data_IF_335211172183
#
_entry.id   IF_335211172183
#
_cell.length_a   1.000
_cell.length_b   1.000
_cell.length_c   1.000
_cell.angle_alpha   90.00
_cell.angle_beta   90.00
_cell.angle_gamma   90.00
#
_symmetry.space_group_name_H-M   'P 1'
#
loop_
_entity.id
_entity.type
_entity.pdbx_description
1 polymer ?
#
# COMPACT_ATOMS: atom_id res chain seq x y z
N UNK A 1 -6.45 -26.30 -6.64
CA UNK A 1 -6.55 -25.42 -7.63
C UNK A 1 -7.86 -24.98 -8.12
N UNK A 2 -8.12 -23.36 -7.79
CA UNK A 2 -9.32 -23.31 -8.21
C UNK A 2 -9.44 -23.77 -9.99
N UNK A 3 -10.70 -23.91 -10.60
CA UNK A 3 -10.73 -24.97 -11.95
C UNK A 3 -10.20 -23.73 -13.23
N UNK A 4 -9.19 -24.25 -14.14
CA UNK A 4 -8.80 -23.77 -15.19
C UNK A 4 -9.71 -23.61 -16.24
N UNK A 5 -10.87 -22.55 -16.54
CA UNK A 5 -11.50 -22.07 -17.50
C UNK A 5 -11.24 -22.24 -19.10
N UNK A 6 -12.01 -22.85 -19.34
CA UNK A 6 -12.18 -22.75 -20.75
C UNK A 6 -11.42 -21.59 -21.63
N UNK A 7 -10.09 -21.67 -22.53
CA UNK A 7 -9.96 -20.06 -22.90
C UNK A 7 -10.57 -19.39 -23.75
N UNK A 8 -11.80 -19.63 -24.30
CA UNK A 8 -12.65 -19.65 -25.14
C UNK A 8 -13.66 -18.67 -23.89
N UNK A 9 -13.78 -19.53 -23.14
CA UNK A 9 -14.74 -18.66 -22.25
C UNK A 9 -14.23 -17.47 -21.20
N UNK A 10 -13.47 -17.15 -21.11
CA UNK A 10 -12.05 -16.89 -20.54
C UNK A 10 -12.20 -15.38 -21.48
N UNK A 11 -12.26 -15.25 -22.94
CA UNK A 11 -11.99 -14.24 -23.91
C UNK A 11 -13.77 -13.79 -24.14
N UNK A 12 -14.84 -14.67 -23.98
CA UNK A 12 -15.86 -13.87 -23.86
C UNK A 12 -16.71 -13.35 -22.94
N UNK A 13 -15.90 -13.44 -21.58
CA UNK A 13 -16.52 -12.94 -20.39
C UNK A 13 -15.72 -11.62 -19.88
N UNK A 14 -14.38 -11.73 -20.20
CA UNK A 14 -13.24 -10.50 -20.37
C UNK A 14 -14.17 -9.21 -21.26
N UNK A 15 -14.34 -9.38 -22.67
CA UNK A 15 -15.08 -8.73 -23.35
C UNK A 15 -16.43 -8.35 -22.72
N UNK A 16 -17.09 -9.29 -22.44
CA UNK A 16 -18.47 -8.57 -21.65
C UNK A 16 -18.25 -7.85 -20.59
N UNK A 17 -16.85 -7.76 -19.98
CA UNK A 17 -16.55 -6.89 -18.81
C UNK A 17 -16.11 -5.43 -19.11
N UNK A 18 -15.39 -5.61 -20.17
CA UNK A 18 -14.50 -4.27 -20.83
C UNK A 18 -15.47 -3.41 -21.95
N UNK A 19 -16.57 -4.18 -22.20
CA UNK A 19 -17.68 -2.95 -22.66
C UNK A 19 -18.22 -2.25 -21.71
N UNK A 20 -18.44 -3.03 -20.44
CA UNK A 20 -19.02 -2.45 -19.30
C UNK A 20 -18.29 -1.19 -18.26
N UNK A 21 -16.98 -1.64 -18.90
CA UNK A 21 -16.15 0.05 -18.15
C UNK A 21 -15.23 1.15 -18.86
N UNK A 22 -15.93 0.66 -20.62
CA UNK A 22 -14.89 0.99 -21.39
C UNK A 22 -14.81 2.73 -21.23
N UNK A 23 -15.69 3.63 -20.71
CA UNK A 23 -15.96 4.90 -20.62
C UNK A 23 -15.01 5.57 -19.79
N UNK A 24 -14.60 4.42 -18.46
CA UNK A 24 -13.60 4.99 -17.42
C UNK A 24 -12.32 4.34 -17.83
N UNK A 25 -12.02 3.06 -19.12
CA UNK A 25 -10.90 2.35 -18.82
C UNK A 25 -9.80 3.24 -19.61
N UNK A 26 -7.89 3.55 -18.85
CA UNK A 26 -7.37 4.06 -19.72
C UNK A 26 -7.37 3.23 -20.25
N UNK A 27 -5.89 3.50 -21.61
CA UNK A 27 -5.66 2.31 -22.90
C UNK A 27 -4.64 1.75 -21.80
N UNK A 28 -3.55 1.95 -21.06
CA UNK A 28 -2.10 1.66 -20.32
C UNK A 28 -2.86 0.20 -19.36
N UNK A 29 -4.07 0.36 -19.03
CA UNK A 29 -4.76 -0.84 -18.33
C UNK A 29 -5.33 -1.56 -18.96
N UNK A 30 -5.60 -1.40 -20.38
CA UNK A 30 -6.97 -2.13 -21.18
C UNK A 30 -5.86 -3.96 -21.75
N UNK A 31 -5.70 -4.56 -20.71
CA UNK A 31 -4.94 -5.78 -20.80
C UNK A 31 -6.16 -6.57 -20.55
N UNK A 32 -5.84 -8.09 -21.36
CA UNK A 32 -7.12 -9.17 -21.25
C UNK A 32 -6.48 -9.89 -19.66
N UNK A 33 -5.12 -9.51 -19.08
CA UNK A 33 -4.84 -10.26 -17.93
C UNK A 33 -5.68 -9.44 -16.86
N UNK A 34 -5.79 -8.16 -17.30
CA UNK A 34 -5.89 -6.92 -16.14
C UNK A 34 -7.68 -7.71 -16.06
N UNK A 35 -8.21 -7.88 -16.55
CA UNK A 35 -9.85 -8.27 -16.69
C UNK A 35 -9.43 -9.76 -15.93
N UNK A 36 -9.07 -10.82 -16.46
CA UNK A 36 -8.81 -11.92 -15.87
C UNK A 36 -8.55 -12.06 -14.42
N UNK A 37 -7.30 -10.95 -13.51
CA UNK A 37 -6.72 -10.97 -12.45
C UNK A 37 -8.45 -10.70 -11.60
N UNK A 38 -9.54 -9.46 -12.25
CA UNK A 38 -10.70 -8.53 -11.70
C UNK A 38 -11.39 -10.08 -11.88
N UNK A 39 -11.89 -10.60 -12.83
CA UNK A 39 -12.78 -11.62 -13.01
C UNK A 39 -12.44 -13.20 -11.93
N UNK A 40 -11.33 -13.35 -11.79
CA UNK A 40 -10.70 -14.52 -10.75
C UNK A 40 -10.96 -14.58 -9.42
N UNK A 41 -10.41 -13.07 -8.93
CA UNK A 41 -11.00 -12.65 -7.57
C UNK A 41 -12.51 -12.17 -7.44
N UNK A 42 -13.03 -12.49 -8.39
CA UNK A 42 -14.79 -12.64 -8.27
C UNK A 42 -15.29 -13.79 -8.55
N UNK A 43 -14.89 -15.01 -9.07
CA UNK A 43 -15.03 -16.15 -9.25
C UNK A 43 -16.03 -16.03 -10.60
N UNK A 44 -15.51 -15.40 -11.13
CA UNK A 44 -16.14 -15.11 -12.81
C UNK A 44 -17.64 -14.28 -12.99
N UNK A 45 -17.68 -13.63 -11.71
CA UNK A 45 -18.84 -12.99 -11.54
C UNK A 45 -18.90 -11.39 -12.27
N UNK A 46 -19.59 -11.36 -13.26
CA UNK A 46 -19.37 -10.15 -14.31
C UNK A 46 -19.79 -9.15 -13.71
N UNK A 47 -21.00 -9.29 -12.91
CA UNK A 47 -21.65 -7.89 -11.85
C UNK A 47 -21.18 -7.41 -10.92
N UNK A 48 -20.21 -8.23 -9.93
CA UNK A 48 -19.53 -8.00 -9.33
C UNK A 48 -18.34 -7.47 -9.56
N UNK A 49 -17.60 -8.23 -10.36
CA UNK A 49 -16.36 -7.69 -11.06
C UNK A 49 -16.59 -6.22 -11.27
N UNK A 50 -17.57 -6.16 -12.70
CA UNK A 50 -17.87 -4.73 -13.40
C UNK A 50 -17.40 -4.07 -11.94
N UNK A 51 -18.56 -4.17 -10.98
CA UNK A 51 -19.12 -2.98 -9.92
C UNK A 51 -17.65 -2.55 -9.03
N UNK A 52 -16.91 -3.62 -9.01
CA UNK A 52 -15.49 -3.38 -8.23
C UNK A 52 -14.59 -2.76 -8.75
N UNK A 53 -14.22 -3.26 -9.84
CA UNK A 53 -13.27 -2.85 -11.51
C UNK A 53 -13.52 -1.24 -11.58
N UNK A 54 -14.88 -0.80 -11.69
CA UNK A 54 -15.41 0.78 -11.44
C UNK A 54 -14.79 1.06 -10.79
N UNK A 55 -14.88 0.71 -9.02
CA UNK A 55 -14.57 1.65 -7.77
C UNK A 55 -13.15 1.84 -8.25
N UNK A 56 -12.09 0.78 -8.61
CA UNK A 56 -10.50 0.55 -9.03
C UNK A 56 -10.26 1.73 -9.88
N UNK A 57 -10.78 1.73 -11.22
CA UNK A 57 -10.61 2.49 -11.93
C UNK A 57 -11.00 4.11 -11.69
N UNK A 58 -12.19 4.07 -10.93
CA UNK A 58 -12.33 5.26 -10.60
C UNK A 58 -10.66 6.04 -9.46
N UNK A 59 -10.43 4.94 -8.38
CA UNK A 59 -9.67 5.38 -7.43
C UNK A 59 -8.14 5.29 -8.26
N UNK A 60 -7.99 4.97 -9.32
CA UNK A 60 -6.90 4.75 -10.29
C UNK A 60 -6.29 6.24 -11.04
N UNK A 61 -7.59 6.70 -11.28
CA UNK A 61 -7.30 8.16 -12.24
C UNK A 61 -7.63 8.74 -11.37
N UNK A 62 -8.05 9.11 -9.94
CA UNK A 62 -8.26 10.23 -8.65
C UNK A 62 -6.61 9.82 -8.51
N UNK A 63 -5.76 8.98 -8.80
CA UNK A 63 -4.26 9.00 -7.99
C UNK A 63 -3.18 9.37 -8.99
N UNK A 64 -3.62 9.62 -10.10
CA UNK A 64 -3.16 9.70 -11.86
C UNK A 64 -2.04 8.22 -11.54
N UNK A 65 -2.66 7.02 -11.65
CA UNK A 65 -1.59 5.95 -11.34
C UNK A 65 -1.37 5.75 -12.96
N UNK A 66 -1.80 5.96 -13.92
CA UNK A 66 -1.76 5.41 -15.48
C UNK A 66 -0.77 6.67 -16.15
N UNK A 67 -0.79 7.99 -15.81
CA UNK A 67 0.14 9.10 -16.23
C UNK A 67 1.42 8.17 -15.67
N UNK A 68 2.57 9.48 -16.36
CA UNK A 68 3.90 8.67 -16.42
C UNK A 68 4.57 8.63 -15.04
N UNK A 69 5.14 8.24 -14.79
CA UNK A 69 6.26 8.18 -13.33
C UNK A 69 5.78 9.23 -12.09
N UNK A 70 5.35 10.31 -12.70
CA UNK A 70 5.28 11.69 -12.00
C UNK A 70 3.57 11.03 -11.40
N UNK A 71 2.64 10.51 -11.61
CA UNK A 71 0.97 10.57 -11.28
C UNK A 71 1.32 10.54 -9.97
N UNK A 72 1.87 9.80 -9.27
CA UNK A 72 2.01 10.04 -8.09
C UNK A 72 2.82 10.77 -7.25
N UNK A 73 2.97 11.96 -7.82
CA UNK A 73 3.62 13.28 -7.16
C UNK A 73 2.19 14.58 -7.52
N UNK A 74 1.08 13.61 -8.58
CA UNK A 74 0.10 15.05 -8.52
C UNK A 74 -1.21 14.78 -7.95
N UNK A 75 -1.04 13.57 -7.44
CA UNK A 75 -2.37 13.19 -6.27
C UNK A 75 -2.88 13.86 -5.23
N UNK A 76 -2.01 15.05 -4.87
CA UNK A 76 -2.75 16.39 -4.31
C UNK A 76 -3.63 17.29 -5.21
N UNK A 77 -4.45 16.69 -5.80
CA UNK A 77 -5.71 17.86 -6.20
C UNK A 77 -6.61 17.70 -5.19
N UNK A 78 -7.09 18.32 -3.87
CA UNK A 78 -7.64 19.37 -3.89
C UNK A 78 -9.21 19.45 -4.32
N UNK A 79 -9.85 19.24 -3.00
CA UNK A 79 -11.20 19.65 -3.00
C UNK A 79 -10.44 21.15 -2.84
N UNK A 80 -11.50 22.17 -3.57
CA UNK A 80 -11.35 23.25 -3.76
C UNK A 80 -10.91 24.28 -5.17
N UNK A 81 -11.50 24.76 -5.27
CA UNK A 81 -12.81 25.79 -6.24
C UNK A 81 -11.82 27.49 -5.99
N UNK A 82 -11.06 27.59 -7.33
CA UNK A 82 -10.59 29.31 -7.03
C UNK A 82 -9.70 29.56 -6.34
N UNK A 83 -8.75 30.33 -7.28
CA UNK A 83 -8.24 31.45 -6.82
C UNK A 83 -6.10 31.38 -6.65
N UNK A 84 -5.42 32.36 -8.02
CA UNK A 84 -4.00 32.25 -8.85
C UNK A 84 -3.09 32.94 -7.83
N UNK A 85 -3.21 32.96 -6.42
CA UNK A 85 -1.84 33.20 -5.60
C UNK A 85 -1.48 31.96 -4.82
N UNK A 86 -1.76 30.42 -4.88
CA UNK A 86 -1.15 29.73 -4.19
C UNK A 86 0.19 28.89 -5.05
N UNK A 87 0.71 29.18 -6.26
CA UNK A 87 1.61 28.91 -7.24
C UNK A 87 2.81 29.09 -6.24
N UNK A 88 3.32 30.04 -5.75
CA UNK A 88 4.44 29.61 -5.01
C UNK A 88 4.81 28.88 -3.83
N UNK A 89 3.67 28.76 -2.89
CA UNK A 89 3.36 27.81 -1.86
C UNK A 89 3.32 26.58 -2.51
N UNK A 90 2.80 25.75 -3.25
CA UNK A 90 2.74 24.71 -3.98
C UNK A 90 3.64 24.04 -4.60
N UNK A 91 5.07 25.06 -5.12
CA UNK A 91 6.07 24.47 -5.54
C UNK A 91 6.96 24.31 -4.02
N UNK A 92 6.84 24.87 -3.24
CA UNK A 92 7.42 24.69 -1.62
C UNK A 92 6.96 23.28 -1.07
N UNK A 93 5.71 23.08 -1.02
CA UNK A 93 5.04 21.84 -0.43
C UNK A 93 5.32 20.73 -1.31
N UNK A 94 5.55 20.73 -2.69
CA UNK A 94 6.01 19.78 -3.75
C UNK A 94 7.77 19.35 -3.85
N UNK A 95 8.31 20.25 -3.15
CA UNK A 95 9.57 19.90 -3.19
C UNK A 95 9.38 19.23 -1.83
N UNK A 96 8.88 19.39 -0.61
CA UNK A 96 8.91 19.19 0.70
C UNK A 96 8.81 17.43 0.39
N UNK A 97 7.45 17.37 -0.21
CA UNK A 97 6.77 15.68 -0.66
C UNK A 97 8.31 15.20 -1.39
N UNK A 98 8.57 16.48 -2.24
CA UNK A 98 9.84 15.38 -3.01
C UNK A 98 10.58 14.32 -2.34
N UNK A 99 11.21 15.29 -0.80
CA UNK A 99 12.33 15.24 -0.08
C UNK A 99 11.97 14.33 0.72
N UNK A 100 10.64 13.76 1.16
CA UNK A 100 10.30 12.88 2.02
C UNK A 100 10.00 11.61 1.71
N UNK A 101 9.81 11.46 -0.11
CA UNK A 101 9.85 10.11 -0.41
C UNK A 101 10.65 9.48 -0.76
N UNK A 102 12.20 10.38 -0.55
CA UNK A 102 13.12 9.47 -0.70
C UNK A 102 13.34 8.79 0.17
N UNK A 103 12.80 9.12 1.95
CA UNK A 103 12.99 8.42 3.16
C UNK A 103 12.59 6.93 3.19
N UNK A 104 11.16 6.74 2.39
CA UNK A 104 10.71 5.59 2.39
C UNK A 104 11.65 4.66 1.36
N UNK A 105 11.78 5.40 0.20
CA UNK A 105 12.90 4.18 -0.70
C UNK A 105 14.32 4.01 -0.18
N UNK A 106 14.67 5.11 0.48
CA UNK A 106 15.71 4.62 1.13
C UNK A 106 16.13 4.18 2.57
N UNK A 107 15.32 3.79 2.91
CA UNK A 107 15.01 3.39 4.26
C UNK A 107 14.45 1.95 4.47
N UNK A 108 13.22 1.88 3.76
CA UNK A 108 12.43 0.92 3.33
C UNK A 108 12.41 0.47 2.09
N UNK A 109 13.74 0.00 1.43
CA UNK A 109 13.71 -0.40 0.21
C UNK A 109 13.23 -1.84 -0.50
N UNK A 110 12.07 -2.15 -1.29
CA UNK A 110 11.48 -3.53 -1.87
C UNK A 110 12.53 -3.54 -2.84
N UNK A 111 13.08 -4.75 -3.29
CA UNK A 111 14.19 -5.49 -3.99
C UNK A 111 13.43 -6.14 -5.21
N UNK A 112 13.78 -5.73 -6.33
CA UNK A 112 12.86 -6.48 -7.53
C UNK A 112 14.01 -7.54 -8.01
N UNK A 113 14.21 -8.89 -7.82
CA UNK A 113 15.00 -9.92 -8.04
C UNK A 113 15.17 -10.02 -9.52
N UNK A 114 14.21 -10.34 -9.90
CA UNK A 114 13.94 -10.56 -11.32
C UNK A 114 13.18 -11.95 -11.59
N UNK A 115 12.90 -12.17 -12.58
CA UNK A 115 11.75 -13.54 -13.40
C UNK A 115 12.19 -14.74 -12.87
N UNK A 116 11.22 -15.44 -12.17
CA UNK A 116 11.47 -17.16 -11.86
C UNK A 116 11.04 -17.98 -13.38
N UNK A 117 11.90 -18.60 -13.54
CA UNK A 117 11.68 -19.98 -14.19
C UNK A 117 11.16 -21.47 -14.15
N UNK A 118 10.79 -21.13 -12.87
CA UNK A 118 10.73 -22.80 -12.00
C UNK A 118 9.17 -23.09 -12.99
N UNK A 119 9.04 -24.37 -13.30
CA UNK A 119 7.85 -25.18 -14.12
C UNK A 119 6.86 -24.46 -13.36
N UNK A 120 5.64 -23.98 -14.34
CA UNK A 120 4.59 -23.64 -13.61
C UNK A 120 4.34 -22.68 -12.82
N UNK A 121 5.30 -21.57 -13.17
CA UNK A 121 5.06 -20.39 -12.36
C UNK A 121 5.59 -19.05 -13.09
N UNK A 122 5.19 -17.99 -13.83
CA UNK A 122 5.50 -16.86 -14.32
C UNK A 122 5.49 -16.28 -12.92
N UNK A 123 6.45 -16.14 -11.76
CA UNK A 123 6.33 -15.59 -10.68
C UNK A 123 7.88 -13.75 -11.12
N UNK A 124 7.49 -12.88 -11.16
CA UNK A 124 8.40 -11.80 -10.87
C UNK A 124 8.75 -12.10 -9.21
N UNK A 125 9.97 -12.35 -8.98
CA UNK A 125 10.36 -12.57 -7.48
C UNK A 125 10.90 -11.24 -6.54
N UNK A 126 10.02 -11.02 -5.97
CA UNK A 126 9.89 -9.45 -5.00
C UNK A 126 10.81 -9.76 -3.74
N UNK A 127 11.95 -8.73 -3.23
CA UNK A 127 12.17 -9.30 -2.05
C UNK A 127 11.77 -8.03 -1.22
N UNK A 128 11.17 -8.04 0.25
CA UNK A 128 10.91 -7.11 1.51
C UNK A 128 11.48 -7.46 2.70
N UNK A 129 13.07 -6.77 2.62
CA UNK A 129 13.57 -7.13 4.00
C UNK A 129 13.37 -6.32 5.26
N UNK A 130 12.24 -6.45 6.05
CA UNK A 130 11.34 -5.83 6.24
C UNK A 130 11.78 -6.22 8.01
N UNK A 131 12.35 -7.10 8.21
CA UNK A 131 12.87 -7.58 9.85
C UNK A 131 13.91 -6.37 9.95
N UNK A 132 14.64 -6.25 8.59
CA UNK A 132 16.28 -5.33 8.54
C UNK A 132 15.92 -3.49 8.64
N UNK A 133 14.44 -3.39 8.40
CA UNK A 133 14.06 -1.83 8.46
C UNK A 133 14.22 -1.19 10.18
N UNK A 134 14.47 -0.42 9.78
CA UNK A 134 14.68 0.76 10.78
C UNK A 134 12.81 1.29 11.48
N UNK A 135 11.67 0.42 11.34
CA UNK A 135 10.29 0.50 11.52
C UNK A 135 10.04 1.58 12.62
N UNK A 136 11.08 1.66 13.92
CA UNK A 136 10.58 2.87 14.27
C UNK A 136 10.81 4.45 14.04
N UNK A 137 12.02 4.13 13.18
CA UNK A 137 12.97 5.73 12.59
C UNK A 137 12.14 5.93 11.21
N UNK A 138 10.98 5.16 10.70
CA UNK A 138 10.51 5.19 9.55
C UNK A 138 9.19 6.04 9.93
N UNK A 139 8.46 5.73 10.84
CA UNK A 139 7.20 5.79 11.79
C UNK A 139 7.22 7.17 12.21
N UNK A 140 8.31 7.36 12.85
CA UNK A 140 8.94 8.96 13.18
C UNK A 140 9.02 10.38 12.26
N UNK A 141 9.51 9.66 11.00
CA UNK A 141 9.94 10.43 9.88
C UNK A 141 8.66 10.59 9.10
N UNK A 142 8.08 9.82 8.95
CA UNK A 142 7.11 10.17 7.34
C UNK A 142 5.59 9.82 8.06
N UNK A 143 4.11 10.28 7.53
CA UNK A 143 3.20 10.06 7.92
C UNK A 143 2.72 8.24 7.07
N UNK A 144 1.98 7.89 7.51
CA UNK A 144 1.67 6.75 7.16
C UNK A 144 0.80 6.15 5.69
N UNK A 145 0.00 7.64 5.86
CA UNK A 145 -0.17 7.96 3.84
C UNK A 145 1.27 7.75 3.07
N UNK A 146 2.53 8.75 3.60
CA UNK A 146 2.89 8.70 2.38
C UNK A 146 3.81 7.12 2.22
N UNK A 147 3.92 6.27 3.44
CA UNK A 147 4.46 5.18 3.28
C UNK A 147 3.27 4.14 1.98
N UNK A 148 2.16 4.39 2.35
CA UNK A 148 1.31 3.67 1.40
C UNK A 148 1.56 3.86 0.28
N UNK A 149 1.48 5.54 -0.50
CA UNK A 149 1.43 5.82 -1.38
C UNK A 149 2.80 5.10 -2.18
N UNK A 150 3.97 5.02 -1.49
CA UNK A 150 5.45 4.45 -1.58
C UNK A 150 5.17 3.21 -2.29
N UNK A 151 4.11 2.16 -1.60
CA UNK A 151 3.77 0.76 -1.78
C UNK A 151 3.17 0.94 -2.74
N UNK A 152 2.10 1.90 -3.45
CA UNK A 152 1.16 1.86 -4.38
C UNK A 152 2.24 2.16 -5.86
N UNK A 153 3.64 2.83 -5.80
CA UNK A 153 4.58 3.11 -6.83
C UNK A 153 5.11 1.91 -6.92
N UNK A 154 5.59 1.04 -6.05
CA UNK A 154 6.60 -0.21 -6.01
C UNK A 154 5.34 -1.30 -6.86
N UNK A 155 4.35 -1.65 -6.52
CA UNK A 155 3.36 -2.09 -6.97
C UNK A 155 2.86 -1.91 -8.45
N UNK A 156 2.88 -0.34 -8.82
CA UNK A 156 2.24 0.06 -9.99
C UNK A 156 3.70 -0.05 -10.92
N UNK A 157 4.93 -0.22 -10.60
CA UNK A 157 6.13 -0.97 -11.15
C UNK A 157 6.15 -2.55 -11.32
N UNK A 158 5.60 -2.96 -10.75
CA UNK A 158 5.37 -4.63 -10.81
C UNK A 158 4.60 -4.88 -11.71
N UNK A 159 3.43 -4.32 -11.51
CA UNK A 159 2.33 -4.39 -12.79
C UNK A 159 2.95 -4.22 -14.10
N UNK A 160 3.76 -2.72 -14.14
CA UNK A 160 4.03 -2.35 -15.64
C UNK A 160 5.00 -4.23 -16.24
N UNK A 161 6.00 -4.22 -15.07
CA UNK A 161 7.09 -5.27 -15.70
C UNK A 161 5.94 -6.55 -16.34
N UNK A 162 5.28 -6.57 -14.86
CA UNK A 162 4.13 -8.05 -15.19
C UNK A 162 3.40 -7.71 -16.38
N UNK A 163 2.65 -6.71 -16.50
CA UNK A 163 1.78 -6.56 -18.49
C UNK A 163 2.64 -6.78 -19.30
N UNK A 164 4.20 -6.02 -19.08
CA UNK A 164 5.13 -6.38 -20.30
C UNK A 164 5.51 -7.71 -20.38
N UNK A 165 5.60 -8.47 -19.40
CA UNK A 165 5.89 -10.21 -19.64
C UNK A 165 5.45 -10.71 -19.90
N UNK A 166 3.28 -10.57 -19.73
CA UNK A 166 2.65 -10.96 -20.29
C UNK A 166 2.34 -11.11 -21.59
N UNK A 167 2.53 -9.44 -22.03
CA UNK A 167 2.30 -9.05 -23.92
C UNK A 167 3.47 -9.91 -24.21
N UNK A 168 4.99 -10.23 -23.84
CA UNK A 168 5.57 -11.01 -24.60
C UNK A 168 5.62 -12.54 -24.68
N UNK A 169 5.30 -12.94 -23.77
CA UNK A 169 4.67 -14.30 -23.34
C UNK A 169 3.59 -14.94 -23.92
N UNK A 170 2.52 -14.16 -23.89
CA UNK A 170 1.22 -14.62 -23.91
C UNK A 170 0.23 -15.46 -22.47
N UNK A 171 1.05 -15.55 -21.28
CA UNK A 171 0.80 -16.19 -19.98
C UNK A 171 0.76 -15.36 -19.13
N UNK A 172 -0.27 -15.53 -18.28
CA UNK A 172 -0.37 -14.79 -17.26
C UNK A 172 0.07 -14.90 -16.05
N UNK A 173 1.53 -14.14 -15.47
CA UNK A 173 1.51 -13.49 -14.83
C UNK A 173 1.93 -13.02 -13.25
N UNK A 174 2.17 -13.55 -12.13
CA UNK A 174 2.01 -12.79 -10.99
C UNK A 174 3.34 -12.06 -10.01
N UNK A 175 2.94 -12.33 -8.68
CA UNK A 175 4.52 -12.04 -7.81
C UNK A 175 4.65 -13.37 -7.23
N UNK A 176 5.65 -13.49 -6.81
CA UNK A 176 6.23 -14.06 -5.62
C UNK A 176 6.95 -13.05 -4.86
N UNK A 177 6.25 -12.50 -3.43
CA UNK A 177 6.42 -12.16 -2.74
C UNK A 177 7.15 -12.29 -1.51
N UNK A 178 8.51 -12.06 -1.68
CA UNK A 178 9.32 -12.64 -0.18
C UNK A 178 9.40 -11.90 0.74
N UNK A 179 8.85 -12.38 2.11
CA UNK A 179 9.13 -11.69 2.95
C UNK A 179 10.14 -11.36 3.83
N UNK A 180 10.66 -11.03 4.06
CA UNK A 180 12.37 -11.58 5.01
C UNK A 180 11.74 -10.76 6.49
N UNK A 181 11.62 -11.63 7.45
CA UNK A 181 11.83 -11.31 8.85
C UNK A 181 13.41 -11.22 9.69
N UNK A 182 14.33 -11.51 9.04
CA UNK A 182 15.73 -11.37 9.31
C UNK A 182 16.04 -10.57 10.43
N UNK A 183 16.68 -10.48 11.84
CA UNK A 183 16.54 -9.29 12.07
C UNK A 183 15.49 -8.32 12.74
N UNK A 184 14.46 -9.23 12.65
CA UNK A 184 13.52 -8.02 13.41
C UNK A 184 12.84 -8.90 15.14
N UNK A 185 13.48 -7.19 15.44
CA UNK A 185 13.11 -7.35 17.32
C UNK A 185 12.20 -7.04 17.23
N UNK A 186 11.60 -8.16 18.87
CA UNK A 186 10.40 -7.51 19.26
C UNK A 186 9.99 -6.42 20.08
N UNK A 187 9.38 -5.17 19.63
CA UNK A 187 9.35 -4.30 20.32
C UNK A 187 7.52 -4.03 20.19
N UNK A 188 7.13 -4.03 21.37
CA UNK A 188 5.42 -3.99 21.53
C UNK A 188 4.61 -3.09 20.43
N UNK A 189 5.57 -1.96 20.20
CA UNK A 189 4.80 -0.95 19.19
C UNK A 189 4.59 -1.98 17.49
N UNK A 190 5.30 -2.77 17.59
CA UNK A 190 5.03 -3.52 16.52
C UNK A 190 3.53 -4.20 16.44
N UNK A 191 2.93 -4.32 17.41
CA UNK A 191 1.78 -4.89 17.45
C UNK A 191 0.26 -3.59 17.30
N UNK A 192 0.95 -2.31 17.33
CA UNK A 192 0.25 -1.74 16.87
C UNK A 192 0.25 -1.01 15.43
N UNK A 193 1.54 -0.78 14.65
CA UNK A 193 1.82 -0.58 13.49
C UNK A 193 0.95 -1.89 12.73
N UNK A 194 1.25 -2.93 13.13
CA UNK A 194 0.74 -4.23 12.16
C UNK A 194 -1.03 -4.34 12.54
N UNK A 195 -1.61 -3.63 13.49
CA UNK A 195 -2.97 -3.86 13.82
C UNK A 195 -3.80 -2.56 13.16
N UNK A 196 -2.71 -1.51 12.88
CA UNK A 196 -2.99 0.03 12.08
C UNK A 196 -2.42 -0.24 11.37
N UNK A 197 -1.27 0.87 10.86
CA UNK A 197 -1.05 1.08 9.41
C UNK A 197 -0.77 -0.12 8.79
N UNK A 198 0.13 -0.91 8.43
CA UNK A 198 0.55 -1.62 7.89
C UNK A 198 -0.49 -2.39 7.42
N UNK A 199 -1.81 -2.71 8.49
CA UNK A 199 -2.87 -3.35 7.86
C UNK A 199 -3.37 -2.63 6.68
N UNK A 200 -3.56 -1.63 7.19
CA UNK A 200 -5.51 -0.93 6.44
C UNK A 200 -4.18 -0.58 5.10
N UNK A 201 -2.58 -0.72 5.09
CA UNK A 201 -2.16 -0.43 4.00
C UNK A 201 -2.22 -1.72 2.84
N UNK A 202 -2.19 -2.64 3.24
CA UNK A 202 -1.68 -4.22 2.79
C UNK A 202 -3.53 -4.74 2.40
N UNK A 203 -4.38 -4.35 3.38
CA UNK A 203 -5.76 -4.41 2.57
C UNK A 203 -6.09 -3.42 1.69
N UNK A 204 -6.01 -2.27 1.59
CA UNK A 204 -5.65 -1.46 0.21
C UNK A 204 -5.29 -1.76 -0.97
N UNK A 205 -3.87 -2.33 -0.73
CA UNK A 205 -3.27 -3.11 -1.77
C UNK A 205 -4.16 -4.35 -2.35
N UNK A 206 -4.49 -5.20 -1.30
CA UNK A 206 -5.24 -6.52 -1.76
C UNK A 206 -6.80 -6.08 -2.29
N UNK A 207 -6.97 -5.06 -2.03
CA UNK A 207 -8.40 -4.29 -2.83
C UNK A 207 -7.87 -3.75 -4.23
N UNK A 208 -6.78 -2.97 -4.61
CA UNK A 208 -6.78 -2.65 -5.84
C UNK A 208 -5.80 -3.15 -6.92
N UNK A 209 -4.89 -4.62 -6.33
CA UNK A 209 -3.91 -4.85 -7.14
C UNK A 209 -4.41 -6.83 -6.43
N UNK A 210 -5.46 -7.01 -7.31
CA UNK A 210 -6.37 -8.06 -6.76
C UNK A 210 -5.28 -9.64 -8.04
N UNK A 211 -4.88 -10.61 -7.40
CA UNK A 211 -4.60 -11.74 -8.22
C UNK A 211 -3.06 -11.22 -8.28
N UNK A 212 -2.35 -9.79 -8.45
CA UNK A 212 -1.44 -9.76 -8.65
C UNK A 212 -0.20 -10.33 -7.67
N UNK A 213 -0.66 -10.58 -6.40
CA UNK A 213 0.53 -11.90 -5.41
C UNK A 213 -0.05 -13.00 -5.73
N UNK A 214 0.94 -13.65 -6.01
CA UNK A 214 0.16 -15.01 -6.57
C UNK A 214 1.01 -15.91 -5.22
N UNK A 215 1.85 -15.61 -4.85
CA UNK A 215 2.73 -16.20 -3.79
C UNK A 215 3.03 -15.60 -2.61
N UNK A 216 3.14 -15.28 -1.56
CA UNK A 216 3.32 -14.53 0.12
C UNK A 216 4.23 -15.13 0.63
N UNK A 217 5.81 -15.77 0.66
CA UNK A 217 6.10 -16.41 1.55
C UNK A 217 7.07 -15.43 2.77
N UNK A 218 6.39 -15.88 3.60
CA UNK A 218 7.11 -14.79 5.05
C UNK A 218 8.94 -16.10 4.92
N UNK A 219 9.96 -15.88 5.34
CA UNK A 219 10.74 -16.42 5.84
C UNK A 219 11.79 -15.86 7.09
N UNK A 220 12.65 -16.83 7.10
CA UNK A 220 13.53 -16.02 8.57
C UNK A 220 12.47 -15.59 10.01
N UNK A 221 11.55 -16.62 9.74
CA UNK A 221 10.34 -15.89 11.05
C UNK A 221 11.02 -16.03 12.23
N UNK A 222 10.47 -15.04 13.29
CA UNK A 222 11.52 -15.28 14.60
C UNK A 222 9.95 -16.10 15.20
N UNK A 223 10.95 -16.75 16.44
CA UNK A 223 9.80 -17.27 17.97
C UNK A 223 8.41 -16.76 17.97
N UNK A 224 8.32 -15.56 18.21
CA UNK A 224 7.18 -15.15 18.16
C UNK A 224 6.46 -14.65 16.94
N UNK A 225 6.33 -15.04 16.01
CA UNK A 225 5.69 -15.13 14.78
C UNK A 225 4.12 -15.31 14.64
N UNK A 226 3.91 -16.01 15.36
CA UNK A 226 2.24 -16.48 15.94
C UNK A 226 1.83 -15.52 16.50
N UNK A 227 2.25 -14.69 17.40
CA UNK A 227 1.30 -13.42 18.31
C UNK A 227 1.30 -12.67 17.73
N UNK A 228 2.12 -12.17 16.50
CA UNK A 228 2.00 -11.09 15.18
C UNK A 228 1.09 -12.01 14.31
N UNK A 229 1.13 -13.28 13.53
CA UNK A 229 -0.20 -13.64 13.09
C UNK A 229 -1.53 -13.62 13.56
N UNK A 230 -1.60 -14.06 14.87
CA UNK A 230 -2.50 -13.76 15.38
C UNK A 230 -3.01 -12.54 15.78
N UNK A 231 -2.40 -11.45 15.59
CA UNK A 231 -3.25 -10.43 15.36
C UNK A 231 -3.03 -9.55 14.09
N UNK A 232 -2.82 -10.26 13.34
CA UNK A 232 -2.80 -9.79 11.64
C UNK A 232 -4.10 -10.73 10.85
N UNK A 233 -4.18 -12.55 11.01
CA UNK A 233 -5.05 -12.96 10.54
C UNK A 233 -6.35 -12.73 10.09
N UNK A 234 -7.04 -12.26 11.68
CA UNK A 234 -8.78 -11.81 11.62
C UNK A 234 -9.43 -10.96 10.32
N UNK A 235 -7.75 -9.92 10.18
CA UNK A 235 -8.39 -9.21 9.07
C UNK A 235 -7.72 -9.57 7.39
N UNK A 236 -7.50 -10.96 7.33
CA UNK A 236 -7.09 -11.32 6.06
C UNK A 236 -7.98 -12.13 5.56
N UNK A 237 -8.60 -11.41 3.84
CA UNK A 237 -9.53 -12.69 4.01
C UNK A 237 -8.78 -13.99 3.50
N UNK A 238 -9.80 -14.85 3.25
CA UNK A 238 -9.22 -16.58 3.28
C UNK A 238 -8.98 -16.21 2.15
N UNK A 239 -9.58 -16.10 0.88
CA UNK A 239 -8.79 -16.20 -0.26
C UNK A 239 -7.25 -15.66 -0.41
N UNK A 240 -7.02 -14.94 0.32
CA UNK A 240 -5.38 -14.05 0.67
C UNK A 240 -4.69 -15.08 1.41
N UNK A 241 -5.26 -15.72 2.29
CA UNK A 241 -4.66 -16.41 3.51
C UNK A 241 -3.88 -17.78 2.75
N UNK A 242 -4.82 -18.06 1.45
CA UNK A 242 -4.19 -19.38 0.71
C UNK A 242 -3.14 -19.19 0.09
N UNK A 243 -2.94 -17.97 -0.07
CA UNK A 243 -1.66 -17.23 -0.81
C UNK A 243 -0.29 -17.35 -0.08
N UNK A 244 -0.82 -16.83 1.36
CA UNK A 244 0.42 -16.92 2.45
C UNK A 244 0.79 -17.99 2.88
N UNK A 245 2.02 -18.04 2.52
CA UNK A 245 3.33 -18.82 3.98
C UNK A 245 3.74 -18.55 4.62
N UNK A 246 3.58 -18.98 6.05
CA UNK A 246 4.60 -18.68 6.98
C UNK A 246 5.86 -19.82 7.30
N UNK A 247 6.78 -19.65 7.04
CA UNK A 247 7.89 -20.39 6.89
C UNK A 247 8.23 -20.68 8.30
N UNK A 248 8.50 -21.90 9.15
CA UNK A 248 9.95 -22.66 9.84
C UNK A 248 11.17 -22.46 9.90
N UNK A 249 11.95 -23.24 10.25
CA UNK A 249 13.43 -23.33 10.22
C UNK A 249 13.95 -23.41 8.45
N UNK A 250 13.08 -24.71 7.86
CA UNK A 250 12.99 -25.35 6.98
C UNK A 250 12.67 -24.27 5.66
N UNK A 251 12.88 -22.97 5.50
CA UNK A 251 12.47 -22.02 4.88
C UNK A 251 12.74 -21.51 3.63
N UNK A 252 14.65 -22.29 3.57
CA UNK A 252 15.27 -22.42 2.20
C UNK A 252 14.78 -23.68 1.66
N UNK A 253 14.55 -24.70 2.10
CA UNK A 253 13.61 -25.69 1.33
C UNK A 253 11.88 -25.32 0.39
N UNK A 254 11.19 -24.62 1.62
CA UNK A 254 10.14 -24.02 1.38
C UNK A 254 9.98 -22.89 0.16
N UNK A 255 11.20 -22.13 0.18
CA UNK A 255 11.86 -20.99 -0.78
C UNK A 255 11.95 -21.72 -2.32
N UNK A 256 12.94 -22.92 -2.34
CA UNK A 256 13.16 -23.54 -3.71
C UNK A 256 11.99 -24.52 -4.11
N UNK A 257 11.18 -24.60 -3.66
CA UNK A 257 9.97 -25.03 -4.17
C UNK A 257 9.38 -24.27 -4.67
N UNK A 258 8.96 -23.02 -4.43
CA UNK A 258 8.43 -21.87 -5.43
C UNK A 258 9.84 -21.26 -6.66
N UNK A 259 10.86 -21.34 -6.26
CA UNK A 259 11.61 -20.77 -7.59
C UNK A 259 12.69 -21.18 -7.61
N UNK A 260 13.50 -21.30 -8.70
CA UNK A 260 14.90 -21.73 -8.94
C UNK A 260 15.76 -21.61 -8.34
N UNK A 261 16.91 -22.15 -7.83
CA UNK A 261 18.34 -21.08 -7.84
C UNK A 261 18.68 -20.43 -8.67
N UNK A 262 19.29 -20.73 -9.66
CA UNK A 262 19.10 -19.88 -10.46
C UNK A 262 18.37 -18.45 -10.77
N UNK A 263 17.69 -18.31 -9.77
CA UNK A 263 16.30 -16.94 -9.84
C UNK A 263 16.69 -16.41 -8.75
N UNK A 264 17.69 -16.75 -7.37
CA UNK A 264 16.80 -16.40 -6.20
C UNK A 264 18.72 -15.63 -5.54
N UNK A 265 18.67 -14.86 -4.69
CA UNK A 265 19.50 -14.42 -4.13
C UNK A 265 20.96 -15.06 -4.06
N UNK A 266 22.00 -14.94 -3.28
CA UNK A 266 22.74 -16.13 -2.61
C UNK A 266 22.48 -16.16 -1.37
N UNK A 267 22.02 -15.33 -0.60
CA UNK A 267 21.56 -14.90 0.89
C UNK A 267 20.39 -16.38 1.20
N UNK A 268 19.55 -16.80 -0.02
CA UNK A 268 18.07 -17.68 -0.09
C UNK A 268 18.74 -18.81 -0.90
N UNK A 269 20.17 -19.14 -0.44
CA UNK A 269 20.51 -20.14 -1.37
C UNK A 269 20.81 -20.43 -2.84
N UNK A 270 20.30 -19.18 -3.40
CA UNK A 270 20.56 -19.17 -5.48
C UNK A 270 22.02 -18.74 -5.40
N UNK A 271 22.10 -18.18 -6.82
CA UNK A 271 23.13 -18.01 -7.54
C UNK A 271 23.27 -16.39 -7.74
N UNK A 272 22.67 -15.13 -7.81
CA UNK A 272 22.34 -13.94 -7.79
C UNK A 272 23.42 -13.43 -6.87
N UNK A 273 24.35 -12.63 -7.40
CA UNK A 273 24.97 -12.15 -5.95
C UNK A 273 23.91 -10.90 -5.51
N UNK A 274 24.31 -11.20 -3.83
CA UNK A 274 23.34 -9.91 -3.11
C UNK A 274 23.86 -8.64 -3.75
N UNK A 275 24.46 -8.42 -3.32
CA UNK A 275 25.01 -6.87 -3.95
C UNK A 275 24.61 -6.58 -5.45
N UNK A 276 24.22 -7.04 -6.13
CA UNK A 276 23.07 -6.60 -7.29
C UNK A 276 21.65 -6.77 -7.21
N UNK A 277 21.16 -7.01 -6.24
CA UNK A 277 19.63 -6.73 -5.49
C UNK A 277 19.35 -5.98 -4.83
N UNK A 278 20.35 -6.26 -3.33
CA UNK A 278 19.91 -5.81 -2.54
C UNK A 278 20.60 -4.47 -1.83
N UNK A 279 19.74 -3.52 -1.51
CA UNK A 279 20.52 -2.50 -0.85
C UNK A 279 20.13 -2.62 1.18
N UNK A 280 20.72 -2.60 1.91
CA UNK A 280 20.88 -3.08 3.47
C UNK A 280 20.08 -1.47 3.89
N UNK A 281 19.10 -2.45 4.55
CA UNK A 281 18.25 -0.61 4.93
C UNK A 281 18.92 -0.34 6.03
N UNK A 282 18.80 1.14 5.87
CA UNK A 282 19.96 1.83 6.86
C UNK A 282 19.22 2.53 8.33
N UNK A 283 19.69 2.72 9.24
CA UNK A 283 19.14 3.84 10.37
C UNK A 283 18.37 5.08 9.58
N UNK A 284 16.76 5.12 10.22
CA UNK A 284 16.62 6.63 9.27
C UNK A 284 17.96 7.60 10.90
N UNK A 285 18.09 8.70 10.02
CA UNK A 285 18.84 10.19 10.46
C UNK A 285 17.81 10.58 11.02
N UNK A 286 18.13 10.54 12.56
CA UNK A 286 16.92 11.56 13.63
C UNK A 286 17.09 12.98 13.01
N UNK A 287 17.42 13.57 12.35
CA UNK A 287 17.05 14.97 11.82
C UNK A 287 16.00 14.83 10.78
N UNK A 288 15.72 13.66 10.24
CA UNK A 288 14.35 13.35 9.41
C UNK A 288 13.20 12.60 9.97
N UNK A 289 13.74 12.86 11.75
CA UNK A 289 12.68 12.54 12.18
C UNK A 289 11.33 14.65 12.76
N UNK A 290 10.19 13.61 12.24
CA UNK A 290 9.37 14.58 11.69
C UNK A 290 8.95 15.75 13.84
N UNK A 291 9.35 16.52 14.05
CA UNK A 291 9.43 17.71 14.51
C UNK A 291 7.93 18.86 14.52
N UNK A 292 7.67 19.33 15.78
CA UNK A 292 6.14 20.36 15.88
C UNK A 292 7.22 21.72 15.41
N UNK A 293 6.89 22.61 14.47
CA UNK A 293 7.24 23.60 14.49
C UNK A 293 7.32 24.74 15.66
N UNK A 294 8.35 25.67 15.91
CA UNK A 294 8.60 26.55 17.00
C UNK A 294 7.10 27.38 17.36
N UNK A 295 6.33 27.52 16.21
CA UNK A 295 4.85 28.12 16.17
C UNK A 295 3.88 26.91 17.09
N UNK A 296 3.85 25.69 17.18
CA UNK A 296 2.95 24.87 17.27
C UNK A 296 2.81 25.20 19.07
N UNK A 297 1.12 24.87 19.00
CA UNK A 297 1.18 25.20 20.80
C UNK A 297 1.75 23.53 21.54
N UNK A 298 2.45 23.88 22.61
CA UNK A 298 2.35 22.98 23.38
C UNK A 298 1.79 21.41 23.52
N UNK A 299 1.75 20.77 23.61
CA UNK A 299 0.76 19.65 23.97
C UNK A 299 0.37 20.31 25.66
N UNK A 300 1.02 20.75 26.26
CA UNK A 300 0.62 21.42 27.51
C UNK A 300 -0.42 22.23 27.53
N UNK A 301 -0.86 22.90 26.25
CA UNK A 301 -1.35 24.08 26.42
C UNK A 301 -2.61 23.88 25.41
N UNK A 302 -3.07 22.17 25.15
CA UNK A 302 -3.93 21.66 24.34
C UNK A 302 -5.04 21.30 24.94
N UNK A 303 -6.45 21.57 24.82
CA UNK A 303 -7.37 20.85 25.72
C UNK A 303 -7.38 19.27 25.32
N UNK A 304 -7.37 18.47 26.56
CA UNK A 304 -7.30 17.45 26.50
C UNK A 304 -8.74 16.80 26.53
N UNK A 305 -8.80 15.73 24.97
CA UNK A 305 -10.14 15.28 24.78
C UNK A 305 -9.89 13.48 25.17
N UNK A 306 -10.72 13.35 25.78
CA UNK A 306 -11.39 11.46 25.56
C UNK A 306 -12.52 11.05 25.17
N UNK A 307 -12.21 10.16 24.11
CA UNK A 307 -13.68 9.61 23.74
C UNK A 307 -13.64 8.27 23.72
N UNK A 308 -14.20 7.63 24.03
CA UNK A 308 -14.58 5.98 24.38
C UNK A 308 -14.55 5.38 23.01
N UNK A 309 -14.03 4.38 22.72
CA UNK A 309 -14.15 3.74 21.88
C UNK A 309 -15.82 3.67 20.71
N UNK A 310 -15.74 3.80 19.45
CA UNK A 310 -16.54 3.87 18.51
C UNK A 310 -18.37 5.27 19.48
N UNK A 311 -17.22 5.80 20.14
CA UNK A 311 -18.56 7.41 20.26
C UNK A 311 -17.53 8.37 19.53
N UNK A 312 -18.15 9.44 19.19
CA UNK A 312 -18.25 10.54 18.80
C UNK A 312 -18.30 12.10 19.83
N UNK A 313 -17.91 12.20 19.72
CA UNK A 313 -17.35 14.04 20.31
C UNK A 313 -17.59 14.72 19.73
N UNK A 314 -18.10 16.26 19.60
CA UNK A 314 -18.74 17.56 18.69
C UNK A 314 -18.39 18.72 19.29
N UNK A 315 -17.47 19.14 18.79
CA UNK A 315 -17.08 21.03 19.15
C UNK A 315 -17.35 22.24 18.41
N UNK A 316 -18.19 22.96 18.89
CA UNK A 316 -18.67 23.70 18.28
C UNK A 316 -18.01 25.09 18.40
N UNK A 317 -17.29 25.91 17.37
CA UNK A 317 -16.52 27.04 17.48
C UNK A 317 -17.79 28.22 16.43
N UNK A 318 -18.03 29.30 16.96
CA UNK A 318 -18.36 30.17 16.08
C UNK A 318 -17.43 31.51 15.71
N UNK A 319 -17.65 32.12 14.99
CA UNK A 319 -16.45 32.26 14.00
C UNK A 319 -17.01 33.21 12.71
N UNK A 320 -16.13 34.58 12.67
CA UNK A 320 -16.92 35.69 11.99
C UNK A 320 -16.18 35.37 10.53
N UNK A 321 -16.74 35.74 9.21
CA UNK A 321 -16.44 36.11 8.29
C UNK A 321 -15.09 36.44 8.45
N UNK A 322 -14.30 35.51 8.18
CA UNK A 322 -12.29 36.12 7.84
C UNK A 322 -11.61 35.41 8.89
N UNK A 323 -12.26 34.86 9.82
CA UNK A 323 -11.34 34.40 11.19
C UNK A 323 -10.87 33.20 10.42
N UNK A 324 -9.43 32.97 10.44
CA UNK A 324 -8.51 31.77 10.24
C UNK A 324 -9.06 30.86 11.71
N UNK A 325 -9.10 29.29 11.28
CA UNK A 325 -9.42 28.51 11.99
C UNK A 325 -8.00 27.56 11.74
N UNK A 326 -6.85 27.59 12.92
CA UNK A 326 -6.31 26.32 12.93
C UNK A 326 -6.93 25.59 13.81
N UNK A 327 -6.30 24.00 14.13
CA UNK A 327 -6.73 23.25 14.65
C UNK A 327 -5.27 21.59 14.55
N UNK A 328 -4.83 22.23 15.94
CA UNK A 328 -3.93 21.41 15.98
C UNK A 328 -3.82 19.68 17.11
N UNK A 329 -3.67 18.62 16.52
CA UNK A 329 -4.51 17.68 17.39
C UNK A 329 -3.02 16.99 17.57
N UNK A 330 -2.88 15.89 18.77
CA UNK A 330 -1.72 14.64 19.06
C UNK A 330 -3.03 14.01 19.80
N UNK A 331 -2.65 12.65 19.35
CA UNK A 331 -3.79 11.63 19.74
C UNK A 331 -3.01 10.42 19.90
N UNK A 332 -3.22 9.53 21.07
CA UNK A 332 -2.43 8.15 20.73
C UNK A 332 -2.79 6.80 19.96
N UNK A 333 -3.91 7.59 19.17
CA UNK A 333 -4.78 6.73 18.23
C UNK A 333 -5.21 7.51 17.10
N UNK A 334 -5.25 6.36 15.78
CA UNK A 334 -5.90 7.06 14.68
C UNK A 334 -7.52 7.34 15.49
N UNK A 335 -7.85 8.40 14.54
CA UNK A 335 -9.36 9.29 14.82
C UNK A 335 -9.59 9.51 13.39
N UNK A 336 -10.57 10.26 13.66
CA UNK A 336 -11.21 10.32 12.15
C UNK A 336 -12.27 11.72 12.54
N UNK A 337 -11.62 12.74 11.55
CA UNK A 337 -12.43 14.07 11.68
C UNK A 337 -12.84 14.49 10.56
N UNK A 338 -13.87 15.48 10.93
CA UNK A 338 -14.90 16.25 9.74
C UNK A 338 -14.71 17.58 10.38
N UNK A 339 -15.30 18.27 9.42
CA UNK A 339 -15.07 20.41 9.90
C UNK A 339 -16.51 20.50 8.91
N UNK A 340 -17.44 20.64 9.91
CA UNK A 340 -18.69 21.02 9.29
C UNK A 340 -19.18 22.36 9.61
N UNK A 341 -20.07 22.99 8.44
CA UNK A 341 -20.50 24.67 8.88
C UNK A 341 -21.88 24.97 8.68
N UNK A 342 -22.27 25.61 9.25
CA UNK A 342 -23.76 25.55 9.20
C UNK A 342 -24.12 27.36 9.19
N UNK A 343 -24.80 28.03 8.44
CA UNK A 343 -25.47 29.72 8.59
C UNK A 343 -26.95 29.76 9.87
N UNK A 344 -27.41 28.64 9.84
CA UNK A 344 -28.22 29.06 11.17
C UNK A 344 -27.79 28.03 12.09
N UNK A 345 -27.97 28.70 13.57
CA UNK A 345 -27.90 28.00 14.54
C UNK A 345 -28.24 26.44 14.63
N UNK A 346 -27.69 25.64 14.17
CA UNK A 346 -27.52 24.29 14.83
C UNK A 346 -26.10 24.30 16.00
N UNK A 347 -26.44 24.63 16.99
CA UNK A 347 -25.78 23.94 18.10
C UNK A 347 -24.10 22.93 17.19
N UNK A 348 -23.02 23.93 16.72
CA UNK A 348 -22.16 23.35 16.26
C UNK A 348 -21.60 23.88 14.95
N UNK A 349 -20.10 24.18 15.11
CA UNK A 349 -19.08 23.20 14.47
C UNK A 349 -19.25 21.87 14.65
N UNK A 350 -19.60 20.95 13.77
CA UNK A 350 -19.98 19.51 14.59
C UNK A 350 -18.47 19.31 14.00
N UNK A 351 -17.06 19.37 14.43
CA UNK A 351 -16.25 18.16 14.71
C UNK A 351 -16.70 16.48 14.72
N UNK A 352 -16.57 15.85 13.95
CA UNK A 352 -16.86 14.60 14.21
C UNK A 352 -15.19 14.12 14.79
N UNK A 353 -15.62 13.34 16.33
CA UNK A 353 -13.97 12.39 16.64
C UNK A 353 -14.37 10.91 16.44
#
# INVERSE_FOLDING_TARGET
MPPVADPKVDANIIEQVRSQVLDILHPHYDTPFNFLRWLQSYEFNVSKTVHNLRKHLKWRKERHLDEDARGLQSSAVCLYSVYTLFILCCVRSYLKKYFRLKVTAEYAPLSVVGWNRHEGGNYLVVVDQSGRIDIGGVMKSIQPTEYLHQLYRNFENFLEMIMEQEAKTGAQCSLLYVFDLDGLSFDPMLLGILSGPFRVSWQSLGTHYRELIGKFIVINTPSYINVLWSALSPFVPEQAKSRITITGRTWREDLLELAEVECLPERYGGKIPDEKVFRDPKPVPKDLYWRPKPDYPSVASMHRISTPAGKTRTMTYFAETGTELQIYTQNDSDFSFGIFYSEKEVRGITVYL
#
